data_IF_082262071749
#
_entry.id   IF_082262071749
#
_cell.length_a   1.000
_cell.length_b   1.000
_cell.length_c   1.000
_cell.angle_alpha   90.00
_cell.angle_beta   90.00
_cell.angle_gamma   90.00
#
_symmetry.space_group_name_H-M   'P 1'
#
loop_
_entity.id
_entity.type
_entity.pdbx_description
1 polymer ?
#
# COMPACT_ATOMS: atom_id res chain seq x y z
N UNK A 1 -19.00 2.22 -27.23
CA UNK A 1 -18.97 1.81 -25.96
C UNK A 1 -20.16 0.95 -25.84
N UNK A 2 -19.93 0.47 -25.18
CA UNK A 2 -20.73 -1.06 -24.63
C UNK A 2 -21.43 -1.02 -23.17
N UNK A 3 -22.62 -0.43 -23.63
CA UNK A 3 -22.93 -0.45 -21.91
C UNK A 3 -23.10 -1.89 -21.04
N UNK A 4 -23.14 -2.76 -19.86
CA UNK A 4 -23.16 -3.47 -19.43
C UNK A 4 -24.03 -3.10 -17.70
N UNK A 5 -25.31 -3.31 -17.43
CA UNK A 5 -25.95 -3.22 -16.33
C UNK A 5 -25.33 -4.42 -15.42
N UNK A 6 -25.09 -4.27 -14.06
CA UNK A 6 -24.86 -5.70 -13.53
C UNK A 6 -26.18 -5.49 -12.27
N UNK A 7 -27.03 -6.42 -12.49
CA UNK A 7 -28.36 -6.16 -11.72
C UNK A 7 -28.32 -7.57 -10.50
N UNK A 8 -28.97 -6.90 -9.25
CA UNK A 8 -28.68 -8.08 -7.87
C UNK A 8 -27.91 -7.77 -7.46
N UNK A 9 -27.37 -6.72 -7.46
CA UNK A 9 -25.66 -6.81 -5.88
C UNK A 9 -26.65 -6.34 -5.21
N UNK A 10 -26.71 -6.46 -4.10
CA UNK A 10 -26.82 -6.59 -2.94
C UNK A 10 -26.15 -5.65 -1.97
N UNK A 11 -26.50 -4.65 -0.94
CA UNK A 11 -25.53 -4.10 -0.10
C UNK A 11 -24.22 -4.51 0.38
N UNK A 12 -24.43 -5.73 0.67
CA UNK A 12 -23.06 -6.07 1.06
C UNK A 12 -22.03 -6.16 0.19
N UNK A 13 -22.36 -6.33 -1.15
CA UNK A 13 -21.63 -6.65 -2.14
C UNK A 13 -21.34 -5.28 -2.73
N UNK A 14 -22.15 -4.25 -2.72
CA UNK A 14 -21.93 -3.25 -3.27
C UNK A 14 -20.96 -2.53 -2.28
N UNK A 15 -20.56 -2.33 -1.10
CA UNK A 15 -19.89 -1.89 0.01
C UNK A 15 -17.97 -3.03 -0.25
N UNK A 16 -18.57 -3.84 -0.34
CA UNK A 16 -17.37 -4.53 -0.32
C UNK A 16 -16.54 -4.32 -2.20
N UNK A 17 -17.07 -3.50 -2.88
CA UNK A 17 -16.73 -3.79 -4.60
C UNK A 17 -16.23 -1.95 -3.92
N UNK A 18 -17.02 -1.38 -3.77
CA UNK A 18 -16.53 0.43 -3.51
C UNK A 18 -15.08 -0.03 -2.32
N UNK A 19 -15.38 -0.53 -1.45
CA UNK A 19 -14.19 -0.70 -0.39
C UNK A 19 -12.95 -1.40 -1.14
N UNK A 20 -13.08 -2.28 -1.76
CA UNK A 20 -11.84 -2.83 -2.76
C UNK A 20 -11.73 -1.50 -3.99
N UNK A 21 -12.12 -0.97 -4.37
CA UNK A 21 -11.71 -0.06 -5.17
C UNK A 21 -11.43 1.01 -4.60
N UNK A 22 -11.71 1.45 -3.77
CA UNK A 22 -10.66 2.91 -2.67
C UNK A 22 -9.63 2.22 -2.51
N UNK A 23 -9.45 0.73 -2.18
CA UNK A 23 -7.89 0.42 -1.37
C UNK A 23 -7.27 0.10 -2.73
N UNK A 24 -7.71 0.41 -3.95
CA UNK A 24 -6.34 -0.02 -5.13
C UNK A 24 -6.82 1.34 -5.73
N UNK A 25 -7.27 2.57 -5.17
CA UNK A 25 -7.30 3.87 -5.78
C UNK A 25 -8.02 4.23 -7.37
N UNK A 26 -8.70 3.15 -7.26
CA UNK A 26 -9.48 3.20 -8.69
C UNK A 26 -10.90 3.31 -8.62
N UNK A 27 -11.79 3.95 -10.07
CA UNK A 27 -13.03 4.12 -9.93
C UNK A 27 -13.63 2.84 -9.66
N UNK A 28 -14.61 2.42 -9.21
CA UNK A 28 -15.67 1.34 -8.98
C UNK A 28 -15.63 0.59 -10.75
N UNK A 29 -15.79 1.34 -11.96
CA UNK A 29 -16.12 0.52 -13.05
C UNK A 29 -14.75 0.33 -13.25
N UNK A 30 -13.51 0.95 -12.96
CA UNK A 30 -12.03 0.30 -13.43
C UNK A 30 -11.61 -1.05 -12.94
N UNK A 31 -12.27 -0.98 -11.39
CA UNK A 31 -11.85 -2.10 -10.41
C UNK A 31 -12.71 -3.21 -11.20
N UNK A 32 -13.68 -3.12 -11.30
CA UNK A 32 -15.26 -4.43 -11.83
C UNK A 32 -14.13 -5.00 -13.13
N UNK A 33 -13.86 -4.11 -13.86
CA UNK A 33 -13.54 -4.39 -15.48
C UNK A 33 -11.54 -4.62 -15.11
N UNK A 34 -11.27 -4.71 -14.58
CA UNK A 34 -9.75 -5.13 -13.84
C UNK A 34 -10.25 -6.67 -13.22
N UNK A 35 -10.99 -6.70 -12.54
CA UNK A 35 -11.47 -8.05 -11.96
C UNK A 35 -12.51 -9.22 -13.13
N UNK A 36 -12.81 -8.60 -14.46
CA UNK A 36 -13.38 -9.41 -15.35
C UNK A 36 -12.32 -9.78 -16.32
N UNK A 37 -11.52 -8.60 -16.66
CA UNK A 37 -9.97 -9.01 -17.31
C UNK A 37 -9.43 -9.94 -16.61
N UNK A 38 -9.19 -9.99 -15.13
CA UNK A 38 -8.39 -11.26 -14.52
C UNK A 38 -9.34 -12.55 -14.69
N UNK A 39 -10.54 -12.62 -14.36
CA UNK A 39 -11.37 -14.01 -14.61
C UNK A 39 -11.65 -14.52 -16.19
N UNK A 40 -11.39 -13.76 -17.11
CA UNK A 40 -11.41 -13.86 -18.47
C UNK A 40 -10.23 -14.33 -19.29
N UNK A 41 -9.00 -14.10 -18.08
CA UNK A 41 -7.74 -14.54 -18.44
C UNK A 41 -7.15 -13.19 -19.49
N UNK A 42 -8.45 -12.08 -19.89
CA UNK A 42 -7.41 -10.70 -20.33
C UNK A 42 -6.82 -10.04 -20.04
N UNK A 43 -6.79 -10.24 -18.34
CA UNK A 43 -5.76 -9.56 -17.75
C UNK A 43 -4.42 -9.25 -18.25
N UNK A 44 -3.18 -8.58 -18.28
CA UNK A 44 -2.44 -8.63 -18.65
C UNK A 44 -2.04 -8.76 -16.74
N UNK A 45 -1.07 -9.80 -16.13
CA UNK A 45 -0.61 -9.75 -15.30
C UNK A 45 0.54 -8.70 -15.36
N UNK A 46 0.75 -8.19 -13.93
CA UNK A 46 1.42 -6.60 -14.03
C UNK A 46 3.07 -7.18 -13.78
N UNK A 47 3.92 -6.56 -14.99
CA UNK A 47 5.49 -7.61 -14.90
C UNK A 47 6.30 -7.44 -14.04
N UNK A 48 5.67 -6.43 -13.10
CA UNK A 48 6.26 -6.20 -11.59
C UNK A 48 4.79 -6.54 -10.38
N UNK A 49 5.20 -7.67 -9.38
CA UNK A 49 3.88 -8.42 -8.74
C UNK A 49 4.54 -6.61 -7.56
N UNK A 50 2.87 -6.32 -7.15
CA UNK A 50 3.31 -5.50 -6.23
C UNK A 50 3.20 -6.13 -4.81
N UNK A 51 4.07 -5.77 -3.47
CA UNK A 51 4.68 -6.30 -2.42
C UNK A 51 4.32 -5.39 -1.43
N UNK A 52 3.93 -5.54 -0.12
CA UNK A 52 3.38 -5.21 0.67
C UNK A 52 4.17 -5.25 1.85
N UNK A 53 4.72 -6.03 1.78
CA UNK A 53 5.54 -6.53 3.14
C UNK A 53 6.71 -5.36 3.87
N UNK A 54 7.29 -4.25 3.02
CA UNK A 54 7.92 -3.10 3.64
C UNK A 54 6.78 -2.14 3.80
N UNK A 55 5.56 -1.82 3.42
CA UNK A 55 4.50 -0.55 3.83
C UNK A 55 4.57 -0.38 5.10
N UNK A 56 4.84 -1.01 5.87
CA UNK A 56 5.03 -0.96 7.31
C UNK A 56 6.30 -0.24 7.97
N UNK A 57 7.52 -0.44 6.99
CA UNK A 57 8.69 0.69 6.94
C UNK A 57 8.40 1.54 6.91
N UNK A 58 7.59 2.31 5.58
CA UNK A 58 7.38 3.30 5.03
C UNK A 58 6.28 4.00 5.87
N UNK A 59 7.21 5.52 6.42
CA UNK A 59 6.59 5.81 7.16
C UNK A 59 7.52 6.76 8.01
N UNK A 60 7.25 7.49 9.23
CA UNK A 60 8.08 8.56 9.92
C UNK A 60 8.16 8.01 11.05
N UNK A 61 8.77 8.35 12.40
CA UNK A 61 8.91 8.09 13.49
C UNK A 61 7.94 8.62 14.40
N UNK A 62 7.48 8.12 15.19
CA UNK A 62 6.91 8.55 16.51
C UNK A 62 7.87 9.59 17.29
N UNK A 63 7.03 10.27 18.42
CA UNK A 63 8.22 11.04 18.95
C UNK A 63 9.03 10.05 19.93
N UNK A 64 8.59 9.80 20.29
CA UNK A 64 9.25 8.42 21.33
C UNK A 64 9.97 7.39 20.68
N UNK A 65 9.64 6.44 19.59
CA UNK A 65 10.76 6.63 18.76
C UNK A 65 11.93 7.12 18.33
N UNK A 66 11.64 8.17 17.53
CA UNK A 66 12.89 9.19 17.71
C UNK A 66 13.82 9.35 18.98
N UNK A 67 13.03 9.65 19.59
CA UNK A 67 13.76 9.85 21.52
C UNK A 67 14.57 8.64 21.46
N UNK A 68 13.83 7.76 21.80
CA UNK A 68 14.76 6.55 21.68
C UNK A 68 15.83 6.17 21.25
N UNK A 69 15.80 6.59 19.60
CA UNK A 69 17.06 6.44 18.89
C UNK A 69 18.16 7.02 19.17
N UNK A 70 17.89 8.91 19.82
CA UNK A 70 18.98 9.18 19.79
C UNK A 70 19.40 9.08 21.48
N UNK A 71 18.44 8.42 21.86
CA UNK A 71 18.87 7.91 23.12
C UNK A 71 20.38 7.10 22.84
N UNK A 72 20.27 5.73 22.13
CA UNK A 72 20.81 4.87 22.22
C UNK A 72 21.85 5.71 20.69
N UNK A 73 21.83 6.29 19.99
CA UNK A 73 23.15 6.98 19.05
C UNK A 73 23.95 7.80 19.92
N UNK A 74 24.05 7.97 20.72
CA UNK A 74 24.26 9.47 21.62
C UNK A 74 25.60 8.60 21.85
N UNK A 75 25.79 7.68 21.78
CA UNK A 75 27.95 7.12 22.15
C UNK A 75 28.35 7.50 20.99
N UNK A 76 27.50 7.84 19.73
CA UNK A 76 28.32 8.04 18.24
C UNK A 76 28.65 9.89 18.57
N UNK A 77 28.01 10.31 19.34
CA UNK A 77 28.31 11.97 18.85
C UNK A 77 29.40 12.52 20.03
N UNK A 78 29.77 11.12 20.39
CA UNK A 78 31.47 11.55 21.17
C UNK A 78 32.59 11.82 20.28
N UNK A 79 33.06 12.34 20.12
CA UNK A 79 34.51 12.51 19.55
C UNK A 79 35.92 11.43 20.21
N UNK A 80 35.73 10.41 19.84
CA UNK A 80 37.32 10.17 20.35
C UNK A 80 38.53 10.89 20.04
N UNK A 81 39.16 11.44 20.70
CA UNK A 81 40.36 12.50 20.59
C UNK A 81 41.58 11.44 20.84
N UNK A 82 41.53 10.42 20.77
CA UNK A 82 42.65 9.08 20.68
C UNK A 82 42.36 7.95 19.14
N UNK A 83 41.15 8.60 18.92
CA UNK A 83 41.46 8.39 17.29
C UNK A 83 40.90 9.73 16.42
N UNK A 84 41.24 10.43 16.53
CA UNK A 84 40.71 11.89 15.74
C UNK A 84 42.40 12.42 15.72
N UNK A 85 43.33 11.96 16.44
CA UNK A 85 44.82 12.47 16.95
C UNK A 85 45.48 11.99 15.23
#
# INVERSE_FOLDING_TARGET
MKTITIRGIDPGMDRVIKSRAKQNSLSVNQWVLQALKKMTGMGKEPVFKKHHDLDTLAGGWIKEEAKAFQKNTQIFERIDEDVWK
#
